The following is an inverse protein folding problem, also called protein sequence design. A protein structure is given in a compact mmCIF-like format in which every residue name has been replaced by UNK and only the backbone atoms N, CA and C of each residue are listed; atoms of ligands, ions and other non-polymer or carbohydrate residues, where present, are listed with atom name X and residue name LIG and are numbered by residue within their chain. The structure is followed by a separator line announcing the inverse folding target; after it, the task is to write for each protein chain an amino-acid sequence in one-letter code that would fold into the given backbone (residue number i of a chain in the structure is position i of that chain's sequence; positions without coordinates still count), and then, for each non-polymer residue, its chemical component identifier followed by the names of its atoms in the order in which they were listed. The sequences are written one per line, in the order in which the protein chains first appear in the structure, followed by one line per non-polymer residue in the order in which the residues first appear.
data_IF_241675524826
#
_entry.id   IF_241675524826
#
_cell.length_a   1.000
_cell.length_b   1.000
_cell.length_c   1.000
_cell.angle_alpha   90.00
_cell.angle_beta   90.00
_cell.angle_gamma   90.00
#
_symmetry.space_group_name_H-M   'P 1'
#
loop_
_entity.id
_entity.type
_entity.pdbx_description
1 polymer ?
#
# COMPACT_ATOMS: atom_id res chain seq x y z
N UNK A 1 -21.38 1.88 29.41
CA UNK A 1 -20.90 2.20 28.28
C UNK A 1 -19.82 0.85 28.21
N UNK A 2 -20.08 -0.02 26.72
CA UNK A 2 -19.82 -1.31 26.71
C UNK A 2 -18.11 -1.21 26.15
N UNK A 3 -17.07 -1.15 26.95
CA UNK A 3 -15.64 -1.41 26.55
C UNK A 3 -15.24 -1.71 25.70
N UNK A 4 -15.60 -2.86 24.77
CA UNK A 4 -16.00 -3.60 24.05
C UNK A 4 -15.74 -2.52 22.53
N UNK A 5 -16.88 -1.38 23.03
CA UNK A 5 -17.79 -1.03 21.54
C UNK A 5 -16.07 0.17 21.56
N UNK A 6 -16.03 0.90 22.36
CA UNK A 6 -15.06 2.25 22.40
C UNK A 6 -13.36 1.22 21.96
N UNK A 7 -12.82 0.47 22.44
CA UNK A 7 -12.17 -0.18 21.84
C UNK A 7 -11.69 -0.50 20.08
N UNK A 8 -12.93 -0.56 19.51
CA UNK A 8 -13.54 -1.00 18.32
C UNK A 8 -13.59 0.68 17.01
N UNK A 9 -14.08 1.47 17.78
CA UNK A 9 -14.02 2.79 17.36
C UNK A 9 -12.92 3.28 17.09
N UNK A 10 -12.29 3.72 18.41
CA UNK A 10 -9.95 3.95 18.31
C UNK A 10 -9.43 3.23 17.20
N UNK A 11 -9.89 1.65 17.38
CA UNK A 11 -8.94 0.73 16.12
C UNK A 11 -9.30 1.24 14.77
N UNK A 12 -10.90 1.49 14.46
CA UNK A 12 -10.81 2.00 13.36
C UNK A 12 -10.60 3.04 12.27
N UNK A 13 -10.59 4.18 13.66
CA UNK A 13 -9.92 5.64 13.30
C UNK A 13 -8.52 5.05 12.87
N UNK A 14 -7.59 4.79 13.98
CA UNK A 14 -6.37 3.95 13.89
C UNK A 14 -5.55 3.48 12.12
N UNK A 15 -6.41 2.84 12.29
CA UNK A 15 -6.31 2.00 10.66
C UNK A 15 -6.76 2.80 9.74
N UNK A 16 -7.60 3.32 9.83
CA UNK A 16 -7.97 4.45 8.96
C UNK A 16 -6.82 5.39 8.51
N UNK A 17 -6.09 6.35 9.50
CA UNK A 17 -5.50 7.25 9.22
C UNK A 17 -3.91 6.92 9.47
N UNK A 18 -4.10 5.70 9.77
CA UNK A 18 -2.11 5.04 10.15
C UNK A 18 -1.44 5.46 8.56
N UNK A 19 -1.67 5.37 7.42
CA UNK A 19 -1.05 5.91 6.23
C UNK A 19 -0.91 7.19 6.04
N UNK A 20 -1.69 8.06 6.28
CA UNK A 20 -1.75 9.08 6.90
C UNK A 20 -0.55 9.99 7.43
N UNK A 21 -0.68 9.18 8.59
CA UNK A 21 0.45 9.64 9.42
C UNK A 21 1.84 9.34 9.54
N UNK A 22 1.84 8.04 9.03
CA UNK A 22 3.37 7.29 8.77
C UNK A 22 4.16 8.10 7.80
N UNK A 23 3.05 8.52 6.57
CA UNK A 23 4.22 9.41 5.73
C UNK A 23 4.30 10.48 5.57
N UNK A 24 3.59 11.28 6.63
CA UNK A 24 2.82 12.59 6.81
C UNK A 24 4.16 13.43 7.44
N UNK A 25 5.31 12.93 8.27
CA UNK A 25 6.80 13.23 8.10
C UNK A 25 7.72 14.14 6.89
N UNK A 26 7.50 12.88 5.76
CA UNK A 26 8.12 12.65 4.96
C UNK A 26 7.49 13.92 3.72
N UNK A 27 6.33 13.71 3.51
CA UNK A 27 5.42 14.78 3.21
C UNK A 27 5.57 16.52 3.42
N UNK A 28 5.25 16.68 4.57
CA UNK A 28 6.15 18.21 5.68
C UNK A 28 7.23 18.56 5.27
N UNK A 29 8.30 18.14 5.27
CA UNK A 29 10.00 17.57 4.46
C UNK A 29 10.27 17.76 3.49
N UNK A 30 9.28 17.46 2.55
CA UNK A 30 9.44 17.64 1.12
C UNK A 30 10.39 16.57 0.64
N UNK A 31 10.87 15.85 1.44
CA UNK A 31 11.92 14.76 1.54
C UNK A 31 11.51 13.17 1.24
N UNK A 32 11.00 12.94 0.15
CA UNK A 32 10.16 11.49 0.03
C UNK A 32 11.70 10.31 -0.32
N UNK A 33 11.50 9.64 1.18
CA UNK A 33 12.53 8.13 1.20
C UNK A 33 11.78 7.15 0.78
N UNK A 34 10.56 6.93 0.80
CA UNK A 34 9.60 5.81 0.17
C UNK A 34 9.85 5.77 -1.24
N UNK A 35 9.89 4.46 -2.01
CA UNK A 35 9.91 4.50 -3.20
C UNK A 35 8.88 4.16 -4.12
N UNK A 36 8.62 4.81 -4.81
CA UNK A 36 7.60 5.31 -6.13
C UNK A 36 7.01 3.84 -6.88
N UNK A 37 8.07 2.74 -6.85
CA UNK A 37 7.81 1.38 -7.29
C UNK A 37 6.67 0.73 -6.35
N UNK A 38 7.10 1.35 -4.91
CA UNK A 38 6.49 0.49 -3.87
C UNK A 38 5.09 1.20 -3.04
N UNK A 39 5.00 2.57 -3.63
CA UNK A 39 4.21 3.70 -3.55
C UNK A 39 2.90 3.18 -4.81
N UNK A 40 3.67 2.58 -5.95
CA UNK A 40 2.64 2.52 -6.81
C UNK A 40 2.07 0.64 -7.05
N UNK A 41 2.86 0.01 -6.13
CA UNK A 41 2.37 -1.42 -5.76
C UNK A 41 1.27 -1.10 -4.70
N UNK A 42 1.36 -0.77 -3.99
CA UNK A 42 0.63 0.02 -2.51
C UNK A 42 -1.25 0.89 -2.95
N UNK A 43 -0.73 1.44 -4.09
CA UNK A 43 -1.91 2.05 -4.78
C UNK A 43 -2.59 1.00 -5.59
N UNK A 44 -2.46 -0.37 -6.23
CA UNK A 44 -2.50 -1.40 -6.77
C UNK A 44 -3.45 -2.43 -6.04
N UNK A 45 -3.15 -2.75 -4.89
CA UNK A 45 -3.31 -3.20 -3.76
C UNK A 45 -4.76 -2.77 -2.97
N UNK A 46 -4.08 -1.29 -3.00
CA UNK A 46 -5.45 -0.44 -2.70
C UNK A 46 -6.67 -0.54 -3.71
N UNK A 47 -6.84 -0.38 -4.96
CA UNK A 47 -7.26 -0.57 -5.59
C UNK A 47 -8.43 -2.10 -5.75
N UNK A 48 -7.64 -3.00 -5.83
CA UNK A 48 -7.93 -3.98 -5.69
C UNK A 48 -9.07 -4.51 -4.49
N UNK A 49 -8.26 -4.48 -3.49
CA UNK A 49 -9.26 -4.12 -1.54
C UNK A 49 -10.58 -3.18 -1.76
N UNK A 50 -10.35 -1.82 -3.12
CA UNK A 50 -11.82 -1.50 -2.70
C UNK A 50 -12.41 -2.24 -4.12
N UNK A 51 -12.04 -2.89 -4.85
CA UNK A 51 -12.90 -3.46 -5.83
C UNK A 51 -13.67 -5.09 -4.75
N UNK A 52 -12.93 -5.60 -4.26
CA UNK A 52 -13.14 -6.64 -3.01
C UNK A 52 -14.51 -6.00 -1.73
N UNK A 53 -14.06 -4.67 -1.70
CA UNK A 53 -14.83 -4.18 -0.49
C UNK A 53 -16.29 -3.94 -1.28
N UNK A 54 -16.46 -3.84 -2.08
CA UNK A 54 -17.38 -2.94 -3.24
C UNK A 54 -18.42 -4.54 -3.43
N UNK A 55 -17.91 -5.45 -4.39
CA UNK A 55 -18.33 -6.69 -4.00
C UNK A 55 -18.62 -7.15 -3.71
N UNK A 56 -18.31 -7.30 -2.37
CA UNK A 56 -18.09 -8.83 -0.75
C UNK A 56 -19.12 -7.71 0.13
N UNK A 57 -19.38 -6.22 -0.12
CA UNK A 57 -20.03 -5.58 1.31
C UNK A 57 -19.37 -5.78 2.21
N UNK A 58 -17.78 -5.66 1.93
CA UNK A 58 -17.49 -5.31 3.34
C UNK A 58 -17.11 -3.95 4.08
N UNK A 59 -16.93 -3.87 4.79
CA UNK A 59 -17.05 -2.72 5.67
C UNK A 59 -16.24 -1.94 5.32
N UNK A 60 -17.42 -0.39 5.75
CA UNK A 60 -16.77 0.82 4.84
C UNK A 60 -15.80 1.37 5.37
N UNK A 61 -15.20 1.56 6.34
CA UNK A 61 -13.14 1.86 6.85
C UNK A 61 -12.18 0.96 6.24
N UNK A 62 -12.53 -0.42 5.65
CA UNK A 62 -11.04 -1.03 4.74
C UNK A 62 -11.23 -0.46 3.28
N UNK A 63 -12.47 0.33 3.10
CA UNK A 63 -12.50 1.19 1.72
C UNK A 63 -12.31 2.62 1.93
N UNK A 64 -12.69 3.14 2.84
CA UNK A 64 -11.74 4.95 3.27
C UNK A 64 -10.45 4.57 3.46
N UNK A 65 -9.79 3.65 4.22
CA UNK A 65 -8.79 3.28 4.45
C UNK A 65 -7.96 3.15 3.05
N UNK A 66 -8.30 2.41 2.12
CA UNK A 66 -7.53 1.99 0.85
C UNK A 66 -7.87 3.59 -0.41
N UNK A 67 -9.23 4.12 0.00
CA UNK A 67 -8.54 5.48 -0.68
C UNK A 67 -8.08 6.98 -0.33
N UNK A 68 -7.43 6.37 1.15
CA UNK A 68 -6.22 7.74 1.87
C UNK A 68 -5.16 7.13 1.28
N UNK A 69 -5.10 5.45 1.62
CA UNK A 69 -4.05 5.16 1.05
C UNK A 69 -3.37 5.36 -0.87
N UNK A 70 -4.70 5.34 -1.38
CA UNK A 70 -4.33 5.65 -2.62
C UNK A 70 -4.01 7.32 -3.13
N UNK A 71 -4.59 8.30 -2.05
CA UNK A 71 -4.09 9.84 -2.07
C UNK A 71 -2.66 9.91 -1.73
N UNK A 72 -2.51 9.38 -0.52
CA UNK A 72 -1.44 9.52 -0.22
C UNK A 72 -0.29 9.24 -0.93
N UNK A 73 -0.27 7.73 -1.45
CA UNK A 73 0.79 7.51 -2.65
C UNK A 73 0.75 8.06 -3.83
N UNK A 74 -0.06 8.77 -4.32
CA UNK A 74 0.06 9.57 -5.31
C UNK A 74 0.61 10.85 -4.84
N UNK A 75 0.36 11.25 -4.09
CA UNK A 75 1.01 12.30 -3.34
C UNK A 75 2.12 12.42 -3.60
N UNK A 76 3.05 11.27 -2.56
CA UNK A 76 4.13 10.73 -2.62
C UNK A 76 5.07 10.27 -4.16
N UNK A 77 4.44 10.00 -5.10
CA UNK A 77 4.96 9.82 -6.34
C UNK A 77 5.28 11.16 -6.80
N UNK A 78 3.97 11.90 -6.61
CA UNK A 78 4.11 13.17 -7.23
C UNK A 78 5.54 14.47 -6.47
N UNK A 79 5.18 13.77 -5.44
CA UNK A 79 6.49 14.39 -4.95
C UNK A 79 8.14 14.21 -4.66
N UNK A 80 8.38 12.75 -5.64
CA UNK A 80 9.31 12.33 -5.30
C UNK A 80 10.78 13.03 -6.32
N UNK A 81 11.58 13.22 -5.81
CA UNK A 81 12.81 14.51 -6.34
C UNK A 81 13.74 13.63 -6.66
N UNK A 82 13.82 11.98 -6.10
CA UNK A 82 15.17 11.71 -5.98
C UNK A 82 15.59 10.39 -7.21
N UNK A 83 16.52 10.67 -7.56
CA UNK A 83 17.26 9.64 -9.02
C UNK A 83 16.49 8.32 -8.64
N UNK A 84 15.66 7.61 -9.48
CA UNK A 84 14.73 6.40 -9.38
C UNK A 84 16.37 5.14 -9.45
N UNK A 85 16.05 3.96 -8.65
CA UNK A 85 16.44 2.58 -8.66
C UNK A 85 16.97 1.79 -9.91
N UNK A 86 17.60 1.45 -10.61
CA UNK A 86 17.53 0.72 -11.59
C UNK A 86 16.01 -0.10 -12.34
N UNK A 87 15.66 -0.80 -10.52
CA UNK A 87 14.29 -1.57 -10.75
C UNK A 87 13.06 -0.38 -11.07
N UNK A 88 13.00 0.79 -10.32
CA UNK A 88 11.85 1.00 -10.94
C UNK A 88 11.81 2.24 -11.89
N UNK A 89 13.51 2.48 -12.30
CA UNK A 89 13.37 2.64 -13.55
C UNK A 89 13.10 1.80 -14.68
N UNK A 90 13.19 0.38 -15.19
CA UNK A 90 12.91 -0.50 -15.96
C UNK A 90 10.76 -0.44 -15.61
N UNK A 91 10.46 -0.21 -14.62
CA UNK A 91 8.65 -0.83 -14.70
C UNK A 91 8.35 1.08 -15.26
N UNK A 92 9.14 2.01 -14.66
CA UNK A 92 8.25 3.41 -15.11
C UNK A 92 8.78 3.74 -16.56
N UNK A 93 9.80 3.04 -17.28
CA UNK A 93 10.11 3.07 -18.75
C UNK A 93 8.96 2.44 -19.51
N UNK A 94 8.52 1.47 -18.51
CA UNK A 94 7.12 0.85 -19.58
C UNK A 94 6.41 1.87 -19.71
N UNK A 95 5.88 2.91 -19.13
CA UNK A 95 5.16 4.55 -19.64
C UNK A 95 5.93 4.89 -20.70
N UNK A 96 4.93 4.79 -21.61
CA UNK A 96 5.76 5.91 -23.08
C UNK A 96 5.82 7.28 -22.58
N UNK A 97 5.15 7.50 -21.26
CA UNK A 97 5.21 9.11 -20.91
C UNK A 97 6.46 9.40 -20.40
N UNK A 98 7.12 8.37 -19.45
CA UNK A 98 8.39 8.76 -18.80
C UNK A 98 9.51 9.08 -19.51
N UNK A 99 10.17 9.11 -20.72
CA UNK A 99 10.74 10.11 -21.11
C UNK A 99 10.68 11.17 -21.56
N UNK A 100 9.28 11.61 -21.79
CA UNK A 100 8.87 12.98 -22.22
C UNK A 100 8.00 13.71 -20.91
N UNK A 101 7.55 13.38 -20.22
CA UNK A 101 6.86 13.87 -19.15
C UNK A 101 7.59 13.27 -17.55
N UNK A 102 8.00 12.77 -17.51
CA UNK A 102 8.97 12.43 -15.78
C UNK A 102 7.74 11.19 -15.61
N UNK A 103 7.77 10.62 -14.12
CA UNK A 103 7.21 9.86 -13.34
C UNK A 103 6.43 10.02 -13.36
N UNK A 104 5.79 11.36 -12.55
CA UNK A 104 4.54 11.08 -12.19
C UNK A 104 3.59 11.18 -13.39
N UNK A 105 3.34 11.21 -14.62
CA UNK A 105 2.67 10.84 -15.76
C UNK A 105 2.95 9.87 -16.21
N UNK A 106 3.62 9.14 -16.37
CA UNK A 106 4.07 7.79 -16.71
C UNK A 106 3.57 6.93 -15.72
N UNK A 107 3.33 7.28 -14.32
CA UNK A 107 2.60 6.81 -13.26
C UNK A 107 0.87 6.79 -13.78
N UNK A 108 0.42 8.16 -14.32
CA UNK A 108 -0.88 7.61 -14.66
C UNK A 108 -1.41 7.09 -15.67
N UNK A 109 -0.58 7.28 -16.83
CA UNK A 109 -0.48 6.33 -18.06
C UNK A 109 -0.66 5.00 -17.13
N UNK A 110 0.34 4.35 -16.37
CA UNK A 110 0.51 2.99 -15.66
C UNK A 110 -1.47 2.69 -15.27
N UNK A 111 -1.33 3.44 -14.41
CA UNK A 111 -2.44 3.82 -13.41
C UNK A 111 -3.85 3.26 -14.14
N UNK A 112 -4.24 4.75 -15.27
CA UNK A 112 -5.19 4.58 -16.22
C UNK A 112 -5.14 3.24 -16.84
N UNK A 113 -4.16 2.48 -17.51
CA UNK A 113 -3.60 1.34 -17.81
C UNK A 113 -4.67 0.16 -17.33
N UNK A 114 -4.10 0.00 -15.88
CA UNK A 114 -4.57 -1.26 -15.23
C UNK A 114 -6.08 -0.84 -15.15
N UNK A 115 -6.66 0.49 -14.68
CA UNK A 115 -7.75 1.12 -14.35
C UNK A 115 -9.05 0.11 -15.38
N UNK A 116 -8.40 0.54 -16.86
CA UNK A 116 -8.98 -0.02 -18.10
C UNK A 116 -9.16 -1.51 -18.37
N UNK A 117 -7.97 -2.30 -17.80
CA UNK A 117 -7.93 -3.85 -17.89
C UNK A 117 -8.95 -4.27 -16.46
N UNK A 118 -8.92 -3.65 -15.38
CA UNK A 118 -9.66 -3.94 -14.60
C UNK A 118 -11.57 -3.56 -14.79
N UNK A 119 -11.13 -2.66 -15.58
CA UNK A 119 -13.16 -2.35 -16.15
C UNK A 119 -13.37 -3.52 -17.39
N UNK A 120 -12.18 -4.12 -18.08
CA UNK A 120 -12.38 -4.96 -19.35
C UNK A 120 -12.73 -6.39 -18.34
N UNK A 121 -12.05 -6.82 -17.41
CA UNK A 121 -12.17 -7.78 -17.04
C UNK A 121 -13.35 -8.02 -15.93
N UNK A 122 -14.12 -7.17 -15.74
CA UNK A 122 -15.75 -7.03 -15.28
C UNK A 122 -16.28 -6.85 -16.01
N UNK A 123 -16.10 -6.83 -17.45
CA UNK A 123 -17.16 -7.05 -18.64
C UNK A 123 -17.28 -8.47 -18.75
N UNK A 124 -15.84 -9.00 -18.62
CA UNK A 124 -16.12 -10.64 -19.41
C UNK A 124 -16.48 -11.45 -18.06
N UNK A 125 -15.71 -11.01 -16.74
CA UNK A 125 -16.25 -12.10 -15.43
C UNK A 125 -15.71 -10.63 -14.32
N UNK A 126 -17.43 -10.59 -13.80
CA UNK A 126 -17.57 -10.31 -12.41
C UNK A 126 -16.33 -11.61 -11.20
N UNK A 127 -16.56 -12.34 -11.46
CA UNK A 127 -16.83 -13.25 -10.73
C UNK A 127 -14.72 -14.16 -10.07
N UNK A 128 -14.12 -13.91 -11.69
CA UNK A 128 -12.91 -13.64 -12.13
C UNK A 128 -12.14 -12.66 -11.74
N UNK A 129 -12.70 -11.21 -11.82
CA UNK A 129 -11.98 -10.05 -11.46
C UNK A 129 -11.92 -9.85 -9.59
N UNK A 130 -13.12 -10.56 -8.96
CA UNK A 130 -13.05 -10.86 -7.37
C UNK A 130 -11.96 -11.87 -7.08
N UNK A 131 -11.99 -12.40 -7.77
CA UNK A 131 -10.53 -14.14 -7.59
C UNK A 131 -9.16 -13.38 -7.82
N UNK A 132 -9.25 -12.03 -8.77
CA UNK A 132 -7.98 -11.56 -9.12
C UNK A 132 -7.85 -10.65 -8.06
N UNK A 133 -8.67 -9.35 -7.59
CA UNK A 133 -8.27 -8.71 -6.89
C UNK A 133 -7.93 -9.25 -5.33
N UNK A 134 -8.79 -10.46 -4.52
CA UNK A 134 -8.95 -10.94 -3.50
C UNK A 134 -7.15 -11.25 -3.48
N UNK A 135 -6.71 -12.37 -4.10
CA UNK A 135 -5.32 -13.00 -4.86
C UNK A 135 -4.42 -11.64 -4.75
N UNK A 136 -4.46 -10.96 -5.59
CA UNK A 136 -3.06 -9.92 -5.96
C UNK A 136 -3.26 -9.42 -4.65
N UNK A 137 -4.20 -8.84 -3.75
CA UNK A 137 -4.56 -7.77 -2.80
C UNK A 137 -3.71 -8.23 -1.67
N UNK A 138 -3.96 -10.25 -1.45
CA UNK A 138 -3.18 -11.14 -0.71
C UNK A 138 -1.49 -10.76 -1.17
N UNK A 139 -1.38 -11.12 -2.16
CA UNK A 139 -0.13 -10.98 -2.74
C UNK A 139 0.93 -10.02 -2.68
N UNK A 140 0.46 -8.77 -3.29
CA UNK A 140 1.04 -7.24 -2.99
C UNK A 140 1.29 -6.94 -1.94
N UNK A 141 0.22 -6.73 -1.22
CA UNK A 141 0.13 -6.45 0.44
C UNK A 141 1.04 -6.67 1.23
N UNK A 142 1.67 -8.54 0.78
CA UNK A 142 2.28 -9.04 1.45
C UNK A 142 3.79 -8.68 1.43
N UNK A 143 3.40 -8.49 -0.08
CA UNK A 143 5.09 -8.35 -0.64
C UNK A 143 5.87 -6.87 -0.50
N UNK A 144 5.22 -5.89 -0.33
CA UNK A 144 5.91 -4.49 0.03
C UNK A 144 6.53 -4.54 1.30
N UNK A 145 6.59 -5.10 2.24
CA UNK A 145 7.65 -4.71 3.23
C UNK A 145 8.49 -5.78 2.77
N UNK A 146 8.83 -6.84 2.67
CA UNK A 146 9.79 -7.80 1.74
C UNK A 146 10.55 -7.09 0.44
N UNK A 147 9.53 -6.14 -0.31
CA UNK A 147 10.99 -5.66 -1.16
C UNK A 147 11.14 -4.14 -0.42
N UNK A 148 10.74 -3.65 0.57
CA UNK A 148 11.40 -2.49 1.35
C UNK A 148 12.72 -3.17 1.56
N UNK A 149 13.14 -4.46 2.18
CA UNK A 149 14.07 -4.84 3.08
C UNK A 149 15.02 -5.32 1.65
N UNK A 150 14.29 -5.93 0.69
CA UNK A 150 15.01 -6.08 -0.36
C UNK A 150 16.33 -5.04 -1.01
N UNK A 151 15.26 -4.02 -1.41
CA UNK A 151 15.36 -2.88 -1.68
C UNK A 151 16.79 -1.94 -0.99
N UNK A 152 16.81 -1.88 0.33
CA UNK A 152 17.21 -1.66 1.60
C UNK A 152 19.10 -2.64 1.19
N UNK A 153 18.44 -3.75 1.07
CA UNK A 153 19.68 -4.47 1.45
C UNK A 153 20.96 -4.75 0.05
N UNK A 154 20.38 -4.56 -1.32
CA UNK A 154 20.72 -4.74 -2.59
C UNK A 154 21.08 -3.59 -3.14
N UNK A 155 20.18 -2.32 -3.10
CA UNK A 155 20.38 -1.20 -3.85
C UNK A 155 21.88 -0.54 -3.60
N UNK A 156 23.12 -0.66 -4.13
CA UNK A 156 24.23 -0.28 -3.46
C UNK A 156 24.58 1.15 -4.26
N UNK A 157 23.52 1.53 -5.12
CA UNK A 157 23.69 3.21 -5.70
C UNK A 157 22.78 4.33 -4.49
N UNK A 158 22.28 3.69 -3.55
CA UNK A 158 21.96 4.55 -2.27
C UNK A 158 23.25 4.66 -1.02
N UNK A 159 23.64 5.89 -0.98
CA UNK A 159 24.17 6.14 0.35
C UNK A 159 23.53 5.92 1.16
N UNK A 160 23.79 5.50 2.29
CA UNK A 160 22.58 4.69 3.03
C UNK A 160 21.74 5.96 3.80
N UNK A 161 20.71 5.79 3.02
CA UNK A 161 19.65 6.65 3.15
C UNK A 161 18.76 6.10 4.71
N UNK A 162 18.79 6.62 5.62
CA UNK A 162 18.05 5.80 7.03
C UNK A 162 16.30 5.96 6.22
N UNK A 163 16.49 4.33 7.08
CA UNK A 163 15.15 3.73 6.74
C UNK A 163 13.96 4.69 7.60
N UNK A 164 13.15 5.16 6.99
CA UNK A 164 12.04 6.34 7.85
C UNK A 164 11.19 5.37 9.17
N UNK A 165 11.80 5.17 10.30
CA UNK A 165 11.27 4.52 11.45
C UNK A 165 9.80 4.88 11.67
N UNK A 166 9.67 6.23 11.76
CA UNK A 166 8.55 6.50 11.92
C UNK A 166 7.42 5.65 11.22
N UNK A 167 7.67 5.55 9.62
CA UNK A 167 6.77 5.16 8.56
C UNK A 167 6.46 3.88 8.92
N UNK A 168 7.41 2.75 9.41
CA UNK A 168 7.22 1.48 9.78
C UNK A 168 6.70 1.04 11.19
N UNK A 169 7.00 2.26 12.09
CA UNK A 169 6.22 2.05 13.30
C UNK A 169 4.64 2.18 12.92
N UNK A 170 4.20 3.14 12.34
CA UNK A 170 2.68 3.17 11.97
C UNK A 170 2.27 2.09 11.18
N UNK A 171 2.73 1.78 10.80
CA UNK A 171 2.73 0.33 9.74
C UNK A 171 2.52 -0.70 10.51
N UNK A 172 3.51 -0.74 11.70
CA UNK A 172 2.89 -1.95 12.55
C UNK A 172 1.87 -1.48 13.76
N UNK A 173 1.46 -0.37 13.79
CA UNK A 173 0.06 0.10 14.92
C UNK A 173 -0.97 -0.34 13.41
N UNK A 174 -1.17 0.09 12.60
CA UNK A 174 -2.01 -0.29 11.64
C UNK A 174 -2.41 -1.47 11.23
N UNK A 175 -1.43 -2.41 11.32
CA UNK A 175 -1.44 -3.96 10.84
C UNK A 175 -1.85 -4.59 12.30
N UNK A 176 -1.58 -4.25 13.58
CA UNK A 176 -2.21 -4.37 14.60
C UNK A 176 -3.32 -4.18 14.75
N UNK A 177 -3.84 -2.87 14.33
CA UNK A 177 -5.34 -2.81 14.56
C UNK A 177 -6.51 -3.46 13.03
N UNK A 178 -5.61 -3.25 12.12
CA UNK A 178 -6.33 -4.49 10.74
C UNK A 178 -6.56 -5.68 11.05
N UNK A 179 -5.75 -6.53 12.05
CA UNK A 179 -5.64 -7.77 12.81
C UNK A 179 -7.02 -7.90 13.59
N UNK A 180 -6.81 -7.24 14.83
CA UNK A 180 -7.89 -6.98 15.63
C UNK A 180 -8.94 -7.09 15.07
N UNK A 181 -9.18 -6.17 14.03
CA UNK A 181 -10.45 -5.87 13.67
C UNK A 181 -11.28 -6.91 12.42
N UNK A 182 -9.89 -7.63 12.11
CA UNK A 182 -10.41 -8.17 11.24
C UNK A 182 -11.07 -9.92 11.91
N UNK A 183 -10.52 -10.10 12.94
CA UNK A 183 -10.20 -11.14 13.69
C UNK A 183 -11.58 -11.30 14.26
N UNK A 184 -12.03 -9.72 14.66
CA UNK A 184 -13.35 -9.30 15.82
C UNK A 184 -14.19 -9.51 14.12
N UNK A 185 -14.50 -9.46 13.00
CA UNK A 185 -15.36 -9.51 12.55
C UNK A 185 -15.43 -11.29 11.73
N UNK A 186 -14.54 -11.86 11.76
CA UNK A 186 -14.84 -13.40 11.62
C UNK A 186 -14.01 -13.24 10.51
N UNK A 187 -13.25 -12.43 9.73
CA UNK A 187 -12.62 -12.55 8.34
C UNK A 187 -12.08 -13.83 7.79
N UNK A 188 -11.54 -14.26 6.78
CA UNK A 188 -11.36 -15.47 6.11
C UNK A 188 -9.79 -15.55 6.58
N UNK A 189 -9.32 -16.70 7.49
CA UNK A 189 -8.02 -17.10 7.78
C UNK A 189 -7.11 -16.69 7.18
N UNK A 190 -7.35 -17.16 5.24
CA UNK A 190 -6.14 -16.39 4.93
C UNK A 190 -5.86 -15.14 4.99
N UNK A 191 -6.62 -14.01 4.33
CA UNK A 191 -6.68 -12.84 5.24
C UNK A 191 -5.94 -12.64 6.31
N UNK A 192 -6.54 -12.47 7.07
CA UNK A 192 -5.90 -13.16 8.37
C UNK A 192 -4.26 -12.93 8.65
N UNK A 193 -4.10 -14.29 8.36
CA UNK A 193 -2.64 -14.44 7.96
C UNK A 193 -1.58 -13.43 7.15
N UNK A 194 -2.62 -13.19 6.28
CA UNK A 194 -1.77 -12.45 5.46
C UNK A 194 -1.27 -10.94 6.07
N UNK A 195 -1.88 -10.72 6.80
CA UNK A 195 -1.79 -9.56 7.68
C UNK A 195 -0.61 -9.61 8.89
N UNK A 196 -0.91 -10.87 9.41
CA UNK A 196 0.21 -11.63 10.96
C UNK A 196 1.46 -11.59 10.06
N UNK A 197 1.32 -11.78 8.78
CA UNK A 197 3.02 -12.22 7.97
C UNK A 197 3.28 -10.54 7.53
N UNK A 198 2.57 -9.80 7.11
CA UNK A 198 2.72 -8.42 7.11
C UNK A 198 3.32 -7.66 8.72
N UNK A 199 2.79 -7.65 9.28
CA UNK A 199 2.81 -7.26 10.68
C UNK A 199 4.38 -7.60 11.05
N UNK A 200 4.66 -9.23 11.18
CA UNK A 200 5.82 -9.83 11.06
C UNK A 200 7.42 -8.54 10.21
N UNK A 201 7.14 -8.88 9.24
CA UNK A 201 7.74 -8.19 8.14
C UNK A 201 8.26 -6.51 8.34
N UNK A 202 7.11 -5.90 9.23
CA UNK A 202 6.94 -4.81 9.43
C UNK A 202 8.14 -4.56 10.84
N UNK A 203 6.96 -5.20 11.76
CA UNK A 203 8.69 -5.34 12.58
C UNK A 203 9.93 -5.58 12.64
N UNK A 204 10.65 -6.18 11.52
CA UNK A 204 11.72 -6.27 11.06
C UNK A 204 11.93 -5.48 10.36
N UNK A 205 11.67 -4.29 9.77
CA UNK A 205 11.60 -3.46 8.84
C UNK A 205 12.13 -2.61 10.19
N UNK A 206 11.18 -2.45 11.06
CA UNK A 206 11.55 -1.52 12.62
C UNK A 206 13.11 -1.48 13.19
N UNK A 207 12.87 -2.81 13.08
CA UNK A 207 14.19 -3.21 13.56
C UNK A 207 15.92 -3.40 12.82
N UNK A 208 15.40 -2.95 11.98
CA UNK A 208 17.16 -3.42 10.09
C UNK A 208 17.75 -1.69 11.35
N UNK A 209 18.96 -1.51 11.31
CA UNK A 209 19.79 -0.55 11.68
C UNK A 209 20.76 -0.40 9.86
#
# INVERSE_FOLDING_TARGET
MNPMLEVNDLAKILYVISPTIGYAPQIYKGKILFSPLLSFIIIISSIFRIIHCKLEKLEIMYSLQALISVGVHSTLIFMYKDELSNYEHNIFRLGFLYKSKGLFYSYLQLFSTLIMSLLLLNYFSTSFLLTVCIGGNILLESSIGLMQLFLNKFDKRKEKKELPRELFLFWVIGDICKTVLLIMNGANNAIILSVVFQLIVNTMLLSVN
#
